data_IF_211270179640
#
_entry.id   IF_211270179640
#
_cell.length_a   1.000
_cell.length_b   1.000
_cell.length_c   1.000
_cell.angle_alpha   90.00
_cell.angle_beta   90.00
_cell.angle_gamma   90.00
#
_symmetry.space_group_name_H-M   'P 1'
#
loop_
_entity.id
_entity.type
_entity.pdbx_description
1 polymer ?
#
# COMPACT_ATOMS: atom_id res chain seq x y z
N UNK A 1 -7.29 9.54 -21.62
CA UNK A 1 -8.25 8.90 -20.68
C UNK A 1 -9.29 10.45 -20.59
N UNK A 2 -10.70 10.21 -19.89
CA UNK A 2 -11.77 10.83 -19.61
C UNK A 2 -11.67 11.48 -18.35
N UNK A 3 -11.52 12.82 -18.43
CA UNK A 3 -11.42 13.70 -17.35
C UNK A 3 -12.63 13.56 -16.24
N UNK A 4 -13.73 13.23 -16.72
CA UNK A 4 -14.88 12.66 -15.69
C UNK A 4 -14.49 11.35 -14.53
N UNK A 5 -13.23 10.22 -15.42
CA UNK A 5 -13.52 9.35 -14.57
C UNK A 5 -11.26 9.07 -13.88
N UNK A 6 -10.65 10.29 -14.18
CA UNK A 6 -10.23 10.69 -13.42
C UNK A 6 -10.52 11.21 -12.23
N UNK A 7 -11.51 12.24 -12.56
CA UNK A 7 -11.97 12.98 -10.95
C UNK A 7 -12.44 11.76 -9.77
N UNK A 8 -13.11 10.88 -10.97
CA UNK A 8 -14.22 9.85 -9.66
C UNK A 8 -12.99 9.29 -9.07
N UNK A 9 -11.69 8.90 -9.22
CA UNK A 9 -10.64 8.36 -9.10
C UNK A 9 -9.88 9.09 -8.13
N UNK A 10 -9.79 10.56 -8.37
CA UNK A 10 -9.41 11.39 -7.57
C UNK A 10 -10.38 11.24 -5.43
N UNK A 11 -11.49 10.87 -5.91
CA UNK A 11 -12.62 10.72 -4.94
C UNK A 11 -12.14 9.39 -3.89
N UNK A 12 -12.00 8.59 -4.39
CA UNK A 12 -11.20 7.17 -3.82
C UNK A 12 -9.91 7.45 -3.20
N UNK A 13 -9.16 8.61 -3.31
CA UNK A 13 -8.12 8.59 -2.55
C UNK A 13 -8.51 9.73 -1.10
N UNK A 14 -10.06 9.84 -0.89
CA UNK A 14 -10.17 10.97 0.02
C UNK A 14 -11.65 10.15 0.98
N UNK A 15 -10.97 9.45 1.26
CA UNK A 15 -11.70 8.31 2.59
C UNK A 15 -11.36 8.86 4.11
N UNK A 16 -10.57 9.60 4.26
CA UNK A 16 -10.70 9.95 6.01
C UNK A 16 -9.52 11.23 5.85
N UNK A 17 -10.44 12.57 5.42
CA UNK A 17 -9.60 13.86 5.40
C UNK A 17 -9.29 14.37 6.85
N UNK A 18 -9.69 13.45 7.95
CA UNK A 18 -9.35 14.21 9.25
C UNK A 18 -8.12 13.76 10.26
N UNK A 19 -7.32 12.09 9.72
CA UNK A 19 -5.72 12.44 10.60
C UNK A 19 -4.82 12.11 9.29
N UNK A 20 -5.57 11.53 7.82
CA UNK A 20 -4.29 11.49 7.09
C UNK A 20 -4.12 12.64 6.10
N UNK A 21 -2.65 12.70 6.36
CA UNK A 21 -1.82 13.84 5.61
C UNK A 21 -1.33 13.24 4.12
N UNK A 22 -1.86 13.55 3.42
CA UNK A 22 -1.51 13.54 1.94
C UNK A 22 -0.50 14.66 1.56
N UNK A 23 0.84 13.50 0.88
CA UNK A 23 2.16 14.06 0.85
C UNK A 23 2.30 15.20 -0.27
N UNK A 24 2.36 16.38 -0.22
CA UNK A 24 2.36 17.26 -1.54
C UNK A 24 4.15 17.78 -2.00
N UNK A 25 5.38 16.79 -1.15
CA UNK A 25 6.09 16.82 -1.62
C UNK A 25 6.77 15.11 -2.14
N UNK A 26 6.40 14.35 -1.27
CA UNK A 26 6.56 12.72 -2.14
C UNK A 26 6.10 12.52 -3.55
N UNK A 27 4.32 13.43 -3.75
CA UNK A 27 3.49 13.06 -4.60
C UNK A 27 4.11 14.20 -5.93
N UNK A 28 5.45 14.56 -5.37
CA UNK A 28 6.24 15.59 -6.62
C UNK A 28 6.25 14.63 -7.88
N UNK A 29 5.79 14.68 -9.18
CA UNK A 29 6.14 14.16 -10.29
C UNK A 29 7.06 13.10 -10.60
N UNK A 30 8.52 13.48 -10.06
CA UNK A 30 9.76 12.89 -10.42
C UNK A 30 10.28 11.77 -9.11
N UNK A 31 9.33 11.73 -8.17
CA UNK A 31 9.61 10.65 -6.73
C UNK A 31 8.31 9.13 -7.24
N UNK A 32 7.16 10.06 -7.60
CA UNK A 32 6.33 8.92 -8.41
C UNK A 32 6.52 8.30 -9.30
N UNK A 33 7.14 8.98 -10.29
CA UNK A 33 7.51 8.66 -11.77
C UNK A 33 8.66 7.47 -11.26
N UNK A 34 9.49 7.71 -10.68
CA UNK A 34 10.31 6.72 -9.74
C UNK A 34 10.24 5.27 -9.59
N UNK A 35 9.29 5.13 -8.74
CA UNK A 35 8.44 4.63 -8.03
C UNK A 35 7.45 3.45 -9.09
N UNK A 36 6.84 4.41 -9.82
CA UNK A 36 6.37 3.87 -10.92
C UNK A 36 7.61 3.07 -12.02
N UNK A 37 8.71 3.59 -12.10
CA UNK A 37 9.43 2.97 -13.33
C UNK A 37 10.07 1.65 -12.21
N UNK A 38 10.20 1.36 -11.47
CA UNK A 38 10.82 0.86 -10.19
C UNK A 38 9.92 -0.53 -10.68
N UNK A 39 8.20 -0.75 -10.24
CA UNK A 39 7.25 -1.34 -10.06
C UNK A 39 6.77 -1.50 -11.56
N UNK A 40 7.11 -0.85 -12.98
CA UNK A 40 7.00 -1.34 -14.43
C UNK A 40 8.16 -2.90 -14.39
N UNK A 41 9.44 -2.21 -13.97
CA UNK A 41 10.57 -2.87 -14.33
C UNK A 41 10.22 -4.49 -13.40
N UNK A 42 10.00 -4.62 -12.38
CA UNK A 42 9.32 -5.74 -11.76
C UNK A 42 8.45 -6.32 -12.34
N UNK A 43 7.40 -5.97 -13.27
CA UNK A 43 5.99 -6.26 -13.95
C UNK A 43 6.68 -7.01 -15.21
N UNK A 44 7.57 -6.56 -16.16
CA UNK A 44 7.91 -6.72 -17.24
C UNK A 44 8.68 -8.19 -17.02
N UNK A 45 9.57 -8.05 -15.63
CA UNK A 45 10.13 -9.10 -15.58
C UNK A 45 9.09 -10.08 -15.03
N UNK A 46 8.24 -10.52 -14.25
CA UNK A 46 7.60 -11.09 -14.45
C UNK A 46 6.72 -11.40 -15.33
N UNK A 47 5.93 -10.96 -16.09
CA UNK A 47 5.76 -11.21 -17.54
C UNK A 47 6.10 -12.42 -18.66
N UNK A 48 7.31 -12.63 -18.25
CA UNK A 48 8.35 -13.70 -18.57
C UNK A 48 7.96 -14.94 -18.14
N UNK A 49 7.09 -14.98 -17.38
CA UNK A 49 6.93 -16.35 -15.58
C UNK A 49 5.44 -16.54 -15.99
N UNK A 50 5.45 -17.93 -15.46
CA UNK A 50 4.08 -17.92 -14.63
C UNK A 50 4.29 -17.25 -13.37
N UNK A 51 4.57 -16.62 -12.35
CA UNK A 51 5.10 -16.56 -11.29
C UNK A 51 4.64 -15.38 -10.84
N UNK A 52 3.98 -15.52 -9.68
CA UNK A 52 4.13 -14.14 -8.69
C UNK A 52 5.03 -13.45 -8.35
N UNK A 53 5.05 -12.68 -7.75
CA UNK A 53 6.33 -11.52 -7.20
C UNK A 53 6.85 -12.47 -6.05
N UNK A 54 7.77 -12.63 -5.78
CA UNK A 54 8.70 -13.95 -4.67
C UNK A 54 8.44 -12.93 -3.11
N UNK A 55 7.85 -11.68 -3.06
CA UNK A 55 7.59 -10.74 -1.83
C UNK A 55 6.18 -10.86 -1.63
N UNK A 56 5.36 -11.18 -2.26
CA UNK A 56 3.72 -11.59 -2.20
C UNK A 56 3.41 -12.58 -1.02
N UNK A 57 3.07 -11.60 -0.24
CA UNK A 57 2.18 -12.57 1.32
C UNK A 57 3.36 -12.57 1.83
N UNK A 58 4.46 -12.43 1.87
CA UNK A 58 5.84 -13.08 2.74
C UNK A 58 5.55 -12.19 3.96
N UNK A 59 4.79 -11.42 4.07
CA UNK A 59 4.54 -10.60 5.85
C UNK A 59 2.89 -10.91 6.46
N UNK A 60 2.58 -12.07 5.69
CA UNK A 60 1.07 -12.66 5.89
C UNK A 60 0.95 -12.88 7.28
N UNK A 61 1.93 -13.56 8.17
CA UNK A 61 1.70 -13.52 9.89
C UNK A 61 1.27 -12.14 10.61
N UNK A 62 1.39 -11.23 10.00
CA UNK A 62 1.06 -9.87 10.50
C UNK A 62 0.64 -8.66 9.38
N UNK A 63 -0.20 -9.51 8.57
CA UNK A 63 -1.08 -9.05 7.27
C UNK A 63 -2.71 -9.36 7.35
N UNK A 64 -3.31 -8.49 6.83
CA UNK A 64 -4.87 -8.12 6.54
C UNK A 64 -4.71 -8.18 5.23
N UNK A 65 -5.29 -8.52 4.22
CA UNK A 65 -5.24 -8.89 3.05
C UNK A 65 -6.96 -9.39 2.73
N UNK A 66 -7.84 -8.03 2.12
CA UNK A 66 -9.07 -8.05 1.63
C UNK A 66 -9.13 -7.87 0.44
N UNK A 67 -9.63 -8.59 -0.86
CA UNK A 67 -9.49 -8.41 -2.36
C UNK A 67 -11.48 -8.45 -2.49
N UNK A 68 -11.70 -7.71 -3.40
CA UNK A 68 -13.03 -7.41 -3.61
C UNK A 68 -13.99 -7.48 -2.81
N UNK A 69 -13.62 -6.71 -0.91
CA UNK A 69 -14.08 -7.03 0.15
C UNK A 69 -14.59 -8.51 0.69
N UNK A 70 -13.57 -9.58 -0.16
CA UNK A 70 -13.41 -10.67 0.66
C UNK A 70 -11.93 -10.88 1.14
N UNK A 71 -11.96 -11.59 2.97
CA UNK A 71 -11.01 -11.63 3.74
C UNK A 71 -10.35 -12.90 3.35
N UNK A 72 -9.02 -12.55 3.13
CA UNK A 72 -8.21 -13.71 2.87
C UNK A 72 -7.83 -14.28 4.45
N UNK A 73 -8.12 -15.50 4.99
CA UNK A 73 -7.62 -15.55 6.36
C UNK A 73 -6.54 -15.84 6.42
N UNK A 74 -5.13 -15.66 7.32
CA UNK A 74 -4.08 -15.78 7.71
C UNK A 74 -4.49 -17.10 7.94
N UNK A 75 -3.34 -18.36 7.16
CA UNK A 75 -3.41 -19.52 7.39
C UNK A 75 -1.82 -19.97 7.28
N UNK A 76 -1.65 -20.52 6.15
CA UNK A 76 -0.38 -20.55 5.43
C UNK A 76 -0.04 -19.89 4.14
N UNK A 77 0.79 -19.16 3.70
CA UNK A 77 1.25 -18.54 2.17
C UNK A 77 0.96 -19.34 1.31
N UNK A 78 1.11 -20.62 0.50
CA UNK A 78 0.27 -21.51 0.08
C UNK A 78 -1.23 -21.12 -0.11
N UNK A 79 -2.14 -21.67 0.97
CA UNK A 79 -2.99 -21.61 0.93
C UNK A 79 -3.68 -20.21 0.17
N UNK A 80 -3.16 -19.24 1.12
CA UNK A 80 -3.65 -17.61 1.11
C UNK A 80 -3.35 -17.16 -0.79
N UNK A 81 -2.21 -17.81 -1.27
CA UNK A 81 -1.75 -17.50 -2.53
C UNK A 81 -3.06 -18.23 -3.43
N UNK A 82 -3.37 -19.15 -3.17
CA UNK A 82 -4.45 -20.21 -3.45
C UNK A 82 -5.63 -19.54 -3.63
N UNK A 83 -6.17 -19.15 -2.38
CA UNK A 83 -7.47 -18.30 -2.09
C UNK A 83 -7.36 -17.13 -3.06
N UNK A 84 -6.59 -15.92 -2.84
CA UNK A 84 -6.37 -15.02 -3.85
C UNK A 84 -6.57 -15.37 -5.37
N UNK A 85 -5.52 -16.48 -6.04
CA UNK A 85 -5.69 -16.44 -7.06
C UNK A 85 -7.02 -17.60 -7.51
N UNK A 86 -7.81 -17.60 -6.80
CA UNK A 86 -9.77 -18.01 -6.73
C UNK A 86 -10.09 -16.62 -7.03
N UNK A 87 -10.10 -15.95 -6.36
CA UNK A 87 -10.61 -14.34 -6.08
C UNK A 87 -10.15 -13.65 -7.39
N UNK A 88 -9.39 -13.74 -7.92
CA UNK A 88 -8.63 -13.01 -9.06
C UNK A 88 -8.30 -14.12 -10.19
N UNK A 89 -9.33 -14.42 -10.98
CA UNK A 89 -8.60 -15.51 -11.63
C UNK A 89 -7.98 -15.32 -12.92
N UNK A 90 -7.94 -13.79 -13.47
CA UNK A 90 -6.38 -12.91 -14.31
C UNK A 90 -5.50 -12.91 -13.70
N UNK A 91 -4.47 -13.73 -14.68
CA UNK A 91 -3.35 -13.78 -14.43
C UNK A 91 -2.22 -12.81 -14.36
N UNK A 92 -2.56 -11.67 -15.18
CA UNK A 92 -1.93 -10.61 -15.72
C UNK A 92 -2.60 -9.40 -14.26
N UNK A 93 -3.35 -9.49 -14.02
CA UNK A 93 -4.01 -8.89 -12.51
C UNK A 93 -3.45 -9.40 -11.56
N UNK A 94 -3.55 -10.97 -11.21
CA UNK A 94 -2.46 -11.47 -10.37
C UNK A 94 -1.08 -11.01 -10.17
N UNK A 95 -0.30 -11.22 -11.18
CA UNK A 95 0.63 -10.58 -11.31
C UNK A 95 0.92 -9.17 -10.80
N UNK A 96 0.24 -8.06 -11.87
CA UNK A 96 0.08 -6.66 -10.95
C UNK A 96 -0.01 -6.18 -9.43
N UNK A 97 -1.11 -7.13 -9.23
CA UNK A 97 -1.21 -6.91 -7.36
C UNK A 97 -0.22 -7.38 -7.03
N UNK A 98 0.57 -8.81 -6.89
CA UNK A 98 1.73 -9.16 -6.44
C UNK A 98 3.17 -8.24 -6.42
N UNK A 99 3.01 -7.49 -7.31
CA UNK A 99 3.71 -6.35 -7.33
C UNK A 99 3.72 -5.45 -6.56
N UNK A 100 2.72 -4.51 -6.18
CA UNK A 100 2.14 -3.55 -5.03
C UNK A 100 1.45 -3.84 -4.08
N UNK A 101 1.33 -5.26 -3.77
CA UNK A 101 0.80 -5.65 -2.63
C UNK A 101 1.75 -6.63 -1.27
N UNK A 102 3.03 -5.57 -1.19
CA UNK A 102 4.05 -5.88 -0.48
C UNK A 102 4.30 -4.93 0.49
N UNK A 103 5.37 -5.14 1.80
CA UNK A 103 5.62 -4.20 2.73
C UNK A 103 6.67 -2.58 1.99
N UNK A 104 7.04 -3.02 0.98
CA UNK A 104 8.16 -1.87 0.19
C UNK A 104 7.13 -1.18 -0.36
N UNK A 105 6.49 -1.26 -0.79
CA UNK A 105 5.08 -0.33 -1.54
C UNK A 105 5.15 0.73 -0.85
N UNK A 106 5.31 0.18 0.73
CA UNK A 106 4.68 1.67 1.57
C UNK A 106 6.18 2.41 2.17
N UNK A 107 7.39 2.30 1.58
CA UNK A 107 8.74 2.45 1.79
C UNK A 107 8.54 4.59 1.61
N UNK A 108 8.11 5.09 0.68
CA UNK A 108 8.16 6.66 0.50
C UNK A 108 7.00 6.72 1.66
N UNK A 109 5.94 6.53 2.09
CA UNK A 109 5.16 6.93 2.82
C UNK A 109 5.59 6.94 4.31
N UNK A 110 6.47 5.64 4.29
CA UNK A 110 7.65 6.03 5.93
C UNK A 110 8.47 6.92 5.85
N UNK A 111 9.43 7.24 4.88
CA UNK A 111 10.68 8.07 4.52
C UNK A 111 10.40 9.53 4.94
N UNK A 112 9.08 9.96 4.40
CA UNK A 112 8.24 11.17 4.29
C UNK A 112 7.71 11.57 6.10
N UNK A 113 7.04 10.17 6.95
CA UNK A 113 5.99 10.55 7.92
C UNK A 113 7.67 10.87 9.34
N UNK A 114 8.93 9.88 8.79
CA UNK A 114 10.33 10.41 9.34
C UNK A 114 10.98 11.34 9.07
N UNK A 115 10.74 12.23 8.15
CA UNK A 115 11.09 13.41 7.71
C UNK A 115 10.28 14.51 8.10
N UNK A 116 8.77 14.24 8.56
CA UNK A 116 8.29 15.24 9.25
C UNK A 116 8.52 14.97 10.53
N UNK A 117 8.42 14.17 11.25
CA UNK A 117 8.06 13.64 12.39
C UNK A 117 9.33 13.11 12.81
N UNK A 118 11.00 13.47 12.72
CA UNK A 118 11.95 13.08 13.10
C UNK A 118 11.84 12.08 14.68
N UNK A 119 11.52 13.11 15.43
CA UNK A 119 11.13 12.34 16.52
C UNK A 119 10.25 11.04 16.85
N UNK A 120 9.57 10.46 16.04
CA UNK A 120 9.49 9.18 16.21
C UNK A 120 10.37 7.57 16.32
N UNK A 121 11.83 8.55 16.10
CA UNK A 121 12.89 7.60 16.75
C UNK A 121 13.06 7.27 18.13
N UNK A 122 12.46 8.28 18.50
CA UNK A 122 12.38 8.02 20.34
C UNK A 122 11.42 6.72 20.34
N UNK A 123 10.71 6.45 19.89
CA UNK A 123 9.78 5.75 20.33
C UNK A 123 9.81 4.54 19.92
N UNK A 124 9.55 3.27 20.73
CA UNK A 124 9.13 1.85 20.62
C UNK A 124 7.90 1.78 19.99
N UNK A 125 7.85 1.14 18.37
CA UNK A 125 6.36 0.67 17.63
C UNK A 125 6.78 -0.91 18.02
N UNK A 126 4.79 -0.76 18.62
CA UNK A 126 4.44 -2.08 18.72
C UNK A 126 3.09 -2.51 18.30
N UNK A 127 2.17 -3.56 18.56
CA UNK A 127 1.13 -4.26 17.99
C UNK A 127 1.30 -3.81 15.98
N UNK A 128 2.44 -4.34 15.20
CA UNK A 128 2.22 -3.54 13.94
C UNK A 128 1.49 -4.56 13.32
N UNK A 129 0.46 -3.69 12.26
CA UNK A 129 0.31 -4.66 11.19
C UNK A 129 -0.16 -4.02 9.84
N UNK A 130 -0.14 -4.54 8.61
CA UNK A 130 -0.06 -4.44 6.97
C UNK A 130 -1.81 -4.62 6.91
N UNK A 131 -2.07 -3.85 6.30
CA UNK A 131 -3.11 -4.08 5.75
C UNK A 131 -3.43 -4.47 4.16
N UNK A 132 -3.61 -4.47 3.27
CA UNK A 132 -3.99 -4.84 1.79
C UNK A 132 -5.32 -4.99 1.43
N UNK A 133 -6.12 -3.73 1.07
CA UNK A 133 -7.00 -3.07 0.21
C UNK A 133 -7.19 -3.63 -1.15
N UNK A 134 -7.33 -5.01 -1.57
CA UNK A 134 -7.17 -4.68 -3.63
C UNK A 134 -8.90 -4.90 -3.84
N UNK A 135 -9.16 -3.80 -4.83
CA UNK A 135 -10.84 -3.62 -5.86
C UNK A 135 -10.69 -3.72 -6.73
N UNK A 136 -10.90 -4.57 -7.76
CA UNK A 136 -11.25 -4.12 -8.82
C UNK A 136 -12.21 -3.38 -9.03
N UNK A 137 -12.21 -2.47 -10.07
CA UNK A 137 -13.02 -1.30 -10.56
C UNK A 137 -13.66 -1.92 -11.77
N UNK A 138 -14.91 -0.75 -11.96
CA UNK A 138 -15.53 -1.15 -12.92
C UNK A 138 -15.49 -1.38 -14.81
N UNK A 139 -14.30 -0.37 -14.80
CA UNK A 139 -13.81 -0.22 -16.16
C UNK A 139 -12.34 -1.40 -16.18
N UNK A 140 -11.91 -1.96 -15.58
CA UNK A 140 -11.15 -2.86 -15.39
C UNK A 140 -9.70 -2.57 -14.58
N UNK A 141 -9.72 -1.19 -14.38
CA UNK A 141 -8.51 -0.73 -13.00
C UNK A 141 -8.61 -1.32 -11.82
N UNK A 142 -7.41 -1.52 -11.11
CA UNK A 142 -7.25 -1.94 -9.94
C UNK A 142 -6.64 -1.33 -8.75
N UNK A 143 -7.79 -0.66 -8.03
CA UNK A 143 -7.32 -0.27 -6.77
C UNK A 143 -6.99 -0.97 -5.38
N UNK A 144 -5.52 -0.33 -5.61
CA UNK A 144 -4.87 -1.18 -4.55
C UNK A 144 -4.66 0.04 -2.95
N UNK A 145 -4.90 -0.26 -2.07
CA UNK A 145 -4.50 0.58 -0.90
C UNK A 145 -3.56 -0.33 0.20
N UNK A 146 -2.28 -0.07 0.20
CA UNK A 146 -1.44 -0.40 1.25
C UNK A 146 -1.82 0.52 2.35
N UNK A 147 -1.52 -0.29 4.18
CA UNK A 147 -1.87 0.24 5.10
C UNK A 147 -0.88 -0.29 6.25
N UNK A 148 -0.23 0.42 6.84
CA UNK A 148 0.27 -0.12 7.80
C UNK A 148 0.09 1.05 9.49
N UNK A 149 -0.52 -0.03 10.35
CA UNK A 149 -0.56 0.61 11.27
C UNK A 149 0.51 0.44 13.11
N UNK A 150 0.67 1.61 13.54
CA UNK A 150 1.73 0.59 14.73
C UNK A 150 1.11 1.76 15.64
N UNK A 151 1.42 1.05 16.92
CA UNK A 151 1.36 1.94 18.66
C UNK A 151 2.88 2.16 18.54
N UNK A 152 2.88 3.62 19.33
CA UNK A 152 3.65 3.97 19.74
C UNK A 152 4.22 3.78 21.65
N UNK A 153 4.76 3.51 21.87
CA UNK A 153 5.29 3.72 23.47
C UNK A 153 7.02 4.15 23.10
N UNK A 154 6.93 5.24 24.39
CA UNK A 154 8.28 5.73 24.70
C UNK A 154 9.11 4.54 25.02
N UNK A 155 10.15 4.91 24.47
CA UNK A 155 11.81 4.08 24.98
C UNK A 155 12.02 4.60 26.36
N UNK A 156 11.81 5.60 26.62
CA UNK A 156 12.32 6.66 27.84
C UNK A 156 11.25 7.10 29.01
N UNK A 157 11.47 6.79 29.65
CA UNK A 157 10.47 6.88 30.81
C UNK A 157 10.01 8.49 31.44
N UNK A 158 11.42 9.39 30.91
CA UNK A 158 11.40 11.17 30.97
C UNK A 158 11.22 11.68 29.99
N UNK A 159 10.89 11.21 28.53
CA UNK A 159 9.79 11.68 27.80
C UNK A 159 8.76 11.69 27.66
N UNK A 160 7.71 12.62 27.79
CA UNK A 160 6.76 13.21 27.82
C UNK A 160 5.93 12.52 26.48
N UNK A 161 5.08 11.40 26.36
CA UNK A 161 4.17 10.59 24.95
C UNK A 161 3.48 11.78 23.84
N UNK A 162 4.18 12.00 23.24
CA UNK A 162 3.20 13.07 22.24
C UNK A 162 2.49 12.12 21.49
N UNK A 163 2.90 11.18 20.88
CA UNK A 163 1.77 10.14 19.65
C UNK A 163 1.38 9.09 20.43
N UNK A 164 0.52 8.42 20.42
CA UNK A 164 -0.35 7.31 20.28
C UNK A 164 0.09 6.11 19.57
N UNK A 165 0.51 6.35 18.76
CA UNK A 165 -0.29 5.59 17.16
C UNK A 165 0.45 6.48 15.66
N UNK A 166 1.00 5.40 14.88
CA UNK A 166 1.19 5.86 13.51
C UNK A 166 0.16 5.68 12.82
N UNK A 167 0.07 6.15 11.36
CA UNK A 167 0.12 4.68 10.04
C UNK A 167 0.64 5.86 9.30
N UNK A 168 1.22 4.85 7.99
CA UNK A 168 1.47 5.08 6.76
C UNK A 168 0.50 4.36 5.48
N UNK A 169 0.30 5.04 4.44
CA UNK A 169 -0.52 4.55 3.51
C UNK A 169 0.28 4.91 1.54
N UNK A 170 0.41 3.76 1.29
CA UNK A 170 0.27 3.98 -0.52
C UNK A 170 -1.17 3.75 -1.05
N UNK A 171 -1.65 4.35 -1.48
CA UNK A 171 -2.50 4.11 -2.80
C UNK A 171 -2.01 4.41 -4.05
N UNK A 172 -2.88 3.03 -4.76
CA UNK A 172 -2.78 2.99 -6.38
C UNK A 172 -3.61 2.79 -7.19
N UNK A 173 -3.82 3.44 -8.59
CA UNK A 173 -5.27 2.98 -9.08
C UNK A 173 -4.24 2.27 -10.41
N UNK A 174 -4.17 1.25 -11.01
CA UNK A 174 -3.46 0.88 -12.23
C UNK A 174 -4.50 0.69 -12.95
N UNK A 175 -4.46 1.40 -14.15
CA UNK A 175 -5.22 1.51 -15.52
C UNK A 175 -4.80 0.36 -16.19
N UNK A 176 -5.26 -0.41 -17.06
CA UNK A 176 -4.67 -1.17 -18.36
C UNK A 176 -4.04 -0.93 -19.37
N UNK A 177 -4.43 0.59 -19.50
CA UNK A 177 -3.36 1.04 -21.04
C UNK A 177 -2.64 2.19 -20.05
N UNK A 178 -2.54 3.04 -19.04
CA UNK A 178 -2.13 4.07 -18.58
C UNK A 178 -1.41 3.79 -17.29
N UNK A 179 -0.77 4.46 -17.45
CA UNK A 179 0.51 5.20 -16.00
C UNK A 179 -0.18 4.96 -14.82
N UNK A 180 0.14 4.31 -13.69
CA UNK A 180 -0.67 4.12 -12.34
C UNK A 180 -0.36 5.48 -11.68
N UNK A 181 -1.52 5.75 -11.35
CA UNK A 181 -2.09 7.03 -10.13
C UNK A 181 -1.47 5.96 -9.03
N UNK A 182 -0.28 7.10 -7.71
CA UNK A 182 -0.17 6.29 -6.41
C UNK A 182 -0.20 8.09 -5.68
N UNK A 183 -0.62 7.55 -4.77
CA UNK A 183 -0.27 8.51 -4.22
C UNK A 183 0.00 8.13 -2.31
N UNK A 184 0.52 8.76 -1.55
CA UNK A 184 1.66 8.61 -0.42
C UNK A 184 0.70 9.74 0.61
N UNK A 185 0.11 8.46 2.14
CA UNK A 185 -0.32 9.40 3.45
C UNK A 185 0.08 9.11 4.36
N UNK A 186 0.43 9.80 5.47
CA UNK A 186 0.57 9.47 6.58
C UNK A 186 -0.58 10.03 7.73
N UNK A 187 0.23 9.65 9.22
CA UNK A 187 -0.71 9.84 10.09
C UNK A 187 0.47 10.08 11.79
N UNK A 188 0.37 10.47 12.59
CA UNK A 188 0.83 10.05 13.92
C UNK A 188 -0.07 11.28 14.79
N UNK A 189 -0.81 10.40 15.89
CA UNK A 189 -1.51 10.59 17.14
C UNK A 189 -1.19 10.13 18.44
#
# INVERSE_FOLDING_TARGET
MNKSVQESYMQNFIVDKNSWKVSDKLNSWKNIQNAIIHFQKSYENLKLTSDLNKTFMDDFNVSLFIINDQIITPDNREKMIQDFKTIIPDSNSQKIISIYANPKFLYQSYLQLISEHPEIDQYQIKNSRNIYKIDNLNDGSIKLVATHLSDLNVQNSNYIQKYKSLGVRATVIIYPNDFPIIKYSHFVK
#
